data_IF_963208635802
#
_entry.id   IF_963208635802
#
_cell.length_a   1.000
_cell.length_b   1.000
_cell.length_c   1.000
_cell.angle_alpha   90.00
_cell.angle_beta   90.00
_cell.angle_gamma   90.00
#
_symmetry.space_group_name_H-M   'P 1'
#
loop_
_entity.id
_entity.type
_entity.pdbx_description
1 polymer ?
#
# COMPACT_ATOMS: atom_id res chain seq x y z
N UNK A 1 75.95 13.78 62.26
CA UNK A 1 75.53 14.40 61.01
C UNK A 1 74.98 13.46 60.46
N UNK A 2 74.19 13.97 59.28
CA UNK A 2 72.30 12.72 59.81
C UNK A 2 72.16 12.82 57.85
N UNK A 3 71.25 11.72 57.79
CA UNK A 3 70.44 11.42 56.43
C UNK A 3 69.43 9.92 56.90
N UNK A 4 68.46 10.22 57.71
CA UNK A 4 66.96 10.96 57.40
C UNK A 4 66.56 9.31 56.72
N UNK A 5 65.16 8.78 56.75
CA UNK A 5 64.65 8.65 57.74
C UNK A 5 63.58 7.57 58.16
N UNK A 6 63.38 7.59 59.38
CA UNK A 6 62.18 7.33 60.20
C UNK A 6 61.25 6.50 59.45
N UNK A 7 61.15 4.95 59.57
CA UNK A 7 60.46 4.36 60.33
C UNK A 7 59.19 4.13 60.19
N UNK A 8 59.49 2.33 60.27
CA UNK A 8 58.14 1.39 60.92
C UNK A 8 56.86 1.76 60.02
N UNK A 9 56.65 0.38 59.75
CA UNK A 9 55.00 -0.21 59.60
C UNK A 9 54.51 -0.15 58.31
N UNK A 10 54.31 -1.29 56.95
CA UNK A 10 53.32 -2.02 57.51
C UNK A 10 53.40 -2.99 56.29
N UNK A 11 53.27 -4.13 56.58
CA UNK A 11 52.43 -5.81 55.89
C UNK A 11 52.84 -5.97 54.56
N UNK A 12 53.32 -6.71 53.95
CA UNK A 12 52.91 -7.86 52.94
C UNK A 12 51.93 -7.30 51.85
N UNK A 13 52.85 -7.69 50.75
CA UNK A 13 52.29 -8.34 49.80
C UNK A 13 53.53 -8.46 48.52
N UNK A 14 53.90 -9.65 47.52
CA UNK A 14 54.19 -9.44 46.66
C UNK A 14 55.11 -10.65 45.87
N UNK A 15 54.20 -11.46 45.59
CA UNK A 15 54.64 -12.81 44.32
C UNK A 15 55.80 -13.79 44.80
N UNK A 16 54.92 -14.96 44.17
CA UNK A 16 55.25 -16.36 43.94
C UNK A 16 53.98 -16.69 43.53
N UNK A 17 53.91 -17.91 42.63
CA UNK A 17 54.50 -18.11 41.41
C UNK A 17 53.54 -18.42 40.29
N UNK A 18 54.19 -18.37 38.93
CA UNK A 18 52.85 -18.48 37.72
C UNK A 18 52.75 -19.74 37.78
N UNK A 19 51.22 -20.00 37.99
CA UNK A 19 50.75 -21.37 37.54
C UNK A 19 49.42 -21.53 36.87
N UNK A 20 49.16 -22.85 36.02
CA UNK A 20 47.95 -22.89 35.25
C UNK A 20 48.15 -22.13 33.64
N UNK A 21 48.68 -22.76 32.36
CA UNK A 21 48.28 -22.37 31.42
C UNK A 21 46.46 -23.23 31.31
N UNK A 22 45.96 -22.37 31.18
CA UNK A 22 44.10 -22.41 31.14
C UNK A 22 44.56 -23.11 29.19
N UNK A 23 43.94 -24.64 29.12
CA UNK A 23 43.73 -25.29 28.12
C UNK A 23 42.38 -24.29 27.48
N UNK A 24 42.31 -23.99 26.39
CA UNK A 24 41.60 -23.85 25.67
C UNK A 24 40.42 -24.36 25.36
N UNK A 25 39.64 -25.06 26.22
CA UNK A 25 38.44 -26.01 25.74
C UNK A 25 37.79 -25.50 24.91
N UNK A 26 37.85 -26.72 23.60
CA UNK A 26 36.58 -26.02 22.77
C UNK A 26 35.41 -25.76 22.69
N UNK A 27 34.50 -26.30 23.91
CA UNK A 27 33.50 -26.44 24.07
C UNK A 27 32.85 -25.39 24.60
N UNK A 28 33.72 -23.96 25.17
CA UNK A 28 33.33 -22.48 26.12
C UNK A 28 32.92 -21.60 25.06
N UNK A 29 33.43 -21.45 23.69
CA UNK A 29 33.13 -20.74 22.58
C UNK A 29 31.72 -20.82 21.82
N UNK A 30 31.04 -21.52 22.32
CA UNK A 30 29.39 -21.97 21.67
C UNK A 30 28.26 -21.81 22.89
N UNK A 31 28.80 -21.36 23.95
CA UNK A 31 27.91 -20.85 24.76
C UNK A 31 27.61 -19.31 24.73
N UNK A 32 28.19 -18.54 24.14
CA UNK A 32 28.40 -17.35 23.80
C UNK A 32 27.82 -16.66 22.61
N UNK A 33 27.34 -17.31 21.59
CA UNK A 33 27.01 -16.84 20.58
C UNK A 33 25.82 -17.64 20.15
N UNK A 34 24.74 -17.19 20.93
CA UNK A 34 23.24 -17.31 20.68
C UNK A 34 23.01 -16.55 18.96
N UNK A 35 23.24 -17.02 18.33
CA UNK A 35 22.79 -16.51 16.93
C UNK A 35 21.18 -15.89 16.49
N UNK A 36 21.24 -14.99 16.86
CA UNK A 36 19.96 -14.25 16.71
C UNK A 36 19.26 -15.04 15.34
N UNK A 37 18.32 -15.80 15.96
CA UNK A 37 17.71 -16.83 14.53
C UNK A 37 16.97 -15.78 13.36
N UNK A 38 17.56 -15.19 12.13
CA UNK A 38 16.41 -14.39 11.57
C UNK A 38 14.85 -15.07 11.52
N UNK A 39 14.00 -14.02 11.80
CA UNK A 39 12.62 -14.70 11.53
C UNK A 39 12.19 -15.53 10.56
N UNK A 40 11.81 -16.25 9.74
CA UNK A 40 11.16 -17.22 8.75
C UNK A 40 10.09 -16.74 8.03
N UNK A 41 9.54 -15.42 8.94
CA UNK A 41 8.08 -15.26 8.29
C UNK A 41 8.34 -13.52 7.58
N UNK A 42 7.84 -13.81 6.64
CA UNK A 42 7.61 -12.84 5.45
C UNK A 42 6.66 -12.68 4.69
N UNK A 43 6.43 -11.40 3.86
CA UNK A 43 5.27 -11.20 3.11
C UNK A 43 5.62 -11.24 1.83
N UNK A 44 4.79 -11.87 1.44
CA UNK A 44 5.15 -12.43 -0.29
C UNK A 44 3.42 -11.36 -0.78
N UNK A 45 3.78 -10.34 -2.21
CA UNK A 45 5.08 -9.57 -1.78
C UNK A 45 5.80 -8.99 -0.47
N UNK A 46 7.40 -8.62 -0.55
CA UNK A 46 7.73 -7.79 0.16
C UNK A 46 7.87 -6.61 0.11
N UNK A 47 7.25 -6.33 -0.84
CA UNK A 47 6.75 -4.75 -1.22
C UNK A 47 6.26 -4.68 -2.36
N UNK A 48 5.24 -3.45 -2.05
CA UNK A 48 4.01 -3.39 -2.77
C UNK A 48 4.07 -1.98 -3.39
N UNK A 49 3.75 -1.75 -4.87
CA UNK A 49 3.72 -1.12 -5.43
C UNK A 49 2.34 -0.84 -6.28
N UNK A 50 1.55 0.38 -5.61
CA UNK A 50 0.35 0.74 -6.33
C UNK A 50 0.31 1.38 -6.91
N UNK A 51 0.85 2.68 -7.30
CA UNK A 51 0.81 3.51 -8.76
C UNK A 51 0.36 4.80 -8.66
N UNK A 52 -0.56 5.07 -9.12
CA UNK A 52 -1.40 6.45 -9.23
C UNK A 52 -2.49 6.11 -8.23
N UNK A 53 -3.11 6.76 -7.09
CA UNK A 53 -3.70 6.65 -6.59
C UNK A 53 -4.95 8.02 -5.98
N UNK A 54 -5.95 8.15 -6.81
CA UNK A 54 -6.40 9.61 -6.13
C UNK A 54 -6.52 10.06 -5.05
N UNK A 55 -6.74 11.02 -4.74
CA UNK A 55 -6.28 12.01 -2.82
C UNK A 55 -7.70 11.70 -2.21
N UNK A 56 -7.43 11.16 -0.91
CA UNK A 56 -8.75 10.55 -0.66
C UNK A 56 -9.88 10.33 -1.03
N UNK A 57 -9.63 9.46 -1.74
CA UNK A 57 -10.13 8.04 -2.35
C UNK A 57 -9.38 6.87 -1.86
N UNK A 58 -10.01 5.70 -1.43
CA UNK A 58 -9.91 4.57 -0.87
C UNK A 58 -9.59 3.42 -2.14
N UNK A 59 -8.61 3.06 -2.26
CA UNK A 59 -7.47 2.61 -3.25
C UNK A 59 -8.65 1.11 -3.24
N UNK A 60 -7.92 0.23 -4.86
CA UNK A 60 -8.34 -1.31 -4.32
C UNK A 60 -8.21 -1.71 -3.38
N UNK A 61 -8.22 -2.93 -3.42
CA UNK A 61 -8.53 -4.54 -2.25
C UNK A 61 -6.69 -4.87 -2.76
N UNK A 62 -5.52 -4.93 -2.11
CA UNK A 62 -4.39 -5.46 -2.19
C UNK A 62 -4.63 -6.95 -1.85
N UNK A 63 -4.27 -7.96 -1.85
CA UNK A 63 -4.24 -9.22 -1.39
C UNK A 63 -2.50 -9.70 -1.54
N UNK A 64 -2.07 -9.79 -0.03
CA UNK A 64 -0.58 -10.08 0.30
C UNK A 64 -0.79 -11.37 1.13
N UNK A 65 0.11 -12.34 0.58
CA UNK A 65 0.37 -13.31 1.61
C UNK A 65 1.43 -13.10 2.58
N UNK A 66 1.02 -13.44 3.85
CA UNK A 66 2.19 -13.57 4.99
C UNK A 66 2.56 -15.44 5.31
N UNK A 67 3.67 -15.67 4.98
CA UNK A 67 4.34 -17.33 5.27
C UNK A 67 5.62 -17.28 6.22
N UNK A 68 4.85 -18.64 6.59
CA UNK A 68 5.90 -18.97 7.57
C UNK A 68 7.08 -20.41 6.90
N UNK A 69 7.97 -19.29 6.51
CA UNK A 69 9.17 -20.46 5.66
C UNK A 69 10.20 -21.10 6.69
N UNK A 70 9.89 -21.29 7.75
CA UNK A 70 10.66 -21.74 8.94
C UNK A 70 10.10 -23.15 8.72
N UNK A 71 10.95 -23.82 9.96
CA UNK A 71 10.18 -25.48 11.13
C UNK A 71 9.65 -25.26 11.98
N UNK A 72 9.92 -24.21 13.01
CA UNK A 72 9.11 -23.42 14.37
C UNK A 72 8.03 -22.71 13.48
N UNK A 73 7.26 -22.92 14.29
CA UNK A 73 5.59 -21.95 14.95
C UNK A 73 6.44 -20.94 15.18
N UNK A 74 5.82 -19.79 14.08
CA UNK A 74 5.96 -17.68 14.33
C UNK A 74 5.01 -17.95 15.53
N UNK A 75 5.19 -17.00 16.46
CA UNK A 75 3.90 -16.04 17.46
C UNK A 75 4.01 -14.73 16.70
N UNK A 76 2.81 -14.48 16.07
CA UNK A 76 2.67 -13.20 15.68
C UNK A 76 1.64 -12.30 16.84
N UNK A 77 2.52 -10.91 17.30
CA UNK A 77 1.86 -9.74 18.12
C UNK A 77 2.32 -8.50 17.66
N UNK A 78 1.40 -7.67 18.18
CA UNK A 78 2.21 -6.39 17.54
C UNK A 78 1.72 -5.40 16.62
N UNK A 79 0.56 -6.32 15.63
CA UNK A 79 0.65 -5.39 14.99
C UNK A 79 -0.03 -4.53 14.36
N UNK A 80 1.04 -3.09 13.52
CA UNK A 80 0.58 -1.65 13.56
C UNK A 80 0.81 -1.06 11.70
N UNK A 81 0.15 -0.24 11.68
CA UNK A 81 0.22 0.49 10.34
C UNK A 81 1.03 2.13 10.77
N UNK A 82 1.87 2.34 9.93
CA UNK A 82 2.43 3.47 9.79
C UNK A 82 2.30 4.28 8.42
N UNK A 83 1.40 5.40 8.60
CA UNK A 83 1.44 6.54 6.59
C UNK A 83 -0.45 5.46 6.20
N UNK A 84 -0.81 5.71 5.21
CA UNK A 84 -1.53 5.71 4.15
C UNK A 84 -2.69 4.90 4.23
N UNK A 85 -2.20 3.42 4.62
CA UNK A 85 -2.85 1.87 4.97
C UNK A 85 -3.36 1.97 5.76
N UNK A 86 -4.30 0.93 5.22
CA UNK A 86 -5.39 0.54 6.65
C UNK A 86 -5.31 -1.36 6.08
N UNK A 87 -5.08 -2.09 6.93
CA UNK A 87 -5.32 -3.32 6.74
C UNK A 87 -6.44 -4.20 7.51
N UNK A 88 -6.99 -5.76 7.11
CA UNK A 88 -7.33 -6.62 7.65
C UNK A 88 -6.93 -7.77 7.51
N UNK A 89 -6.71 -8.23 8.45
CA UNK A 89 -5.80 -10.35 8.26
C UNK A 89 -6.66 -11.32 9.11
N UNK A 90 -6.02 -12.13 8.28
CA UNK A 90 -6.89 -13.59 8.60
C UNK A 90 -5.79 -14.24 9.42
N UNK A 91 -4.57 -13.83 9.46
CA UNK A 91 -3.54 -14.10 10.39
C UNK A 91 -3.89 -14.54 11.66
N UNK A 92 -3.73 -15.63 12.28
CA UNK A 92 -3.84 -15.60 13.93
C UNK A 92 -2.98 -15.14 14.39
N UNK A 93 -2.65 -15.63 15.89
CA UNK A 93 -1.69 -15.15 16.51
C UNK A 93 -0.48 -15.93 16.80
N UNK A 94 -0.57 -17.21 15.64
CA UNK A 94 0.74 -17.70 15.07
C UNK A 94 0.20 -18.54 13.66
N UNK A 95 1.80 -18.64 12.98
CA UNK A 95 1.45 -19.17 11.87
C UNK A 95 1.94 -20.47 11.95
N UNK A 96 1.95 -21.69 11.75
CA UNK A 96 2.31 -23.13 11.42
C UNK A 96 3.81 -23.45 10.16
N UNK A 97 4.64 -24.08 10.55
CA UNK A 97 5.63 -24.19 9.59
C UNK A 97 5.35 -24.37 8.41
N UNK A 98 4.99 -23.67 7.14
CA UNK A 98 5.07 -23.80 5.84
C UNK A 98 3.73 -23.57 5.59
N UNK A 99 3.00 -22.74 6.55
CA UNK A 99 1.78 -22.30 6.28
C UNK A 99 1.73 -20.78 5.80
N UNK A 100 0.65 -20.34 5.30
CA UNK A 100 0.58 -18.88 4.87
C UNK A 100 -0.63 -18.63 5.30
N UNK A 101 -1.26 -17.14 5.74
CA UNK A 101 -2.42 -16.88 5.76
C UNK A 101 -2.37 -15.30 4.95
N UNK A 102 -3.20 -14.58 4.31
CA UNK A 102 -4.17 -13.32 3.42
C UNK A 102 -4.18 -12.60 4.49
N UNK A 103 -3.22 -11.12 4.26
CA UNK A 103 -3.77 -9.74 4.50
C UNK A 103 -4.13 -9.04 3.32
N UNK A 104 -5.09 -8.26 3.63
CA UNK A 104 -5.85 -7.67 3.26
C UNK A 104 -5.44 -6.47 3.15
N UNK A 105 -5.04 -5.30 2.07
CA UNK A 105 -4.82 -3.86 1.75
C UNK A 105 -5.37 -2.86 1.80
N UNK A 106 -5.75 -2.01 2.09
CA UNK A 106 -6.14 -0.46 1.20
C UNK A 106 -5.11 0.56 1.33
N UNK A 107 -5.15 1.11 0.28
CA UNK A 107 -4.42 2.67 0.47
C UNK A 107 -4.92 3.90 0.07
N UNK A 108 -5.13 4.64 0.35
CA UNK A 108 -5.85 6.10 1.01
C UNK A 108 -4.58 7.18 0.97
N UNK A 109 -4.26 7.39 -0.44
CA UNK A 109 -3.37 9.06 0.22
C UNK A 109 -4.49 9.92 0.50
N UNK A 110 -3.46 10.58 1.07
CA UNK A 110 -3.78 11.78 2.05
C UNK A 110 -3.11 13.34 1.44
N UNK A 111 -2.55 13.06 1.22
CA UNK A 111 -2.37 14.16 -0.01
C UNK A 111 -1.45 13.93 -1.40
N UNK A 112 -1.36 14.46 -2.07
CA UNK A 112 -0.79 14.71 -3.43
C UNK A 112 0.93 14.51 -3.39
N UNK A 113 1.59 13.63 -4.52
CA UNK A 113 2.91 13.23 -4.46
C UNK A 113 3.13 11.66 -3.97
N UNK A 114 4.51 11.22 -3.75
CA UNK A 114 4.73 10.14 -3.42
C UNK A 114 4.43 9.57 -1.77
N UNK A 115 3.69 8.94 -1.34
CA UNK A 115 3.21 8.03 -0.37
C UNK A 115 3.99 6.81 0.04
N UNK A 116 4.33 6.49 0.92
CA UNK A 116 4.61 5.27 1.91
C UNK A 116 3.67 4.90 3.03
N UNK A 117 3.56 3.59 3.18
CA UNK A 117 2.84 3.04 3.98
C UNK A 117 4.11 1.55 4.56
N UNK A 118 3.67 1.27 6.05
CA UNK A 118 4.60 -0.11 6.17
C UNK A 118 3.83 -0.43 7.35
N UNK A 119 3.81 -1.36 6.88
CA UNK A 119 2.60 -2.90 7.94
C UNK A 119 4.13 -3.30 8.80
N UNK A 120 3.97 -3.67 9.96
CA UNK A 120 4.62 -3.87 10.92
C UNK A 120 3.80 -5.28 11.74
N UNK A 121 4.23 -6.20 11.72
CA UNK A 121 4.09 -7.61 12.67
C UNK A 121 5.55 -7.68 13.54
N UNK A 122 5.26 -8.15 15.11
CA UNK A 122 6.26 -8.69 15.46
C UNK A 122 6.26 -10.31 15.57
N UNK A 123 7.60 -10.75 15.27
CA UNK A 123 7.95 -12.23 15.14
C UNK A 123 8.30 -12.53 16.84
N UNK A 124 7.83 -12.58 17.55
CA UNK A 124 7.70 -13.23 18.95
C UNK A 124 9.28 -14.05 19.56
N UNK A 125 8.39 -14.94 18.67
CA UNK A 125 9.42 -16.36 18.61
C UNK A 125 10.62 -16.19 18.33
N UNK A 126 10.90 -14.99 17.47
CA UNK A 126 12.98 -14.70 16.85
C UNK A 126 13.07 -13.19 17.34
N UNK A 127 12.21 -12.77 18.22
CA UNK A 127 12.19 -11.04 18.47
C UNK A 127 12.17 -10.18 17.64
N UNK A 128 11.62 -10.42 16.28
CA UNK A 128 12.14 -10.05 14.96
C UNK A 128 10.64 -8.75 14.80
N UNK A 129 10.82 -7.64 14.09
CA UNK A 129 9.75 -7.05 13.59
C UNK A 129 9.70 -7.62 11.80
N UNK A 130 8.34 -8.32 11.66
CA UNK A 130 8.35 -8.15 9.77
C UNK A 130 7.63 -7.15 9.73
N UNK A 131 8.44 -6.21 8.40
CA UNK A 131 8.01 -5.11 7.59
C UNK A 131 7.12 -5.47 6.04
N UNK A 132 6.50 -5.02 5.70
CA UNK A 132 5.81 -4.54 4.28
C UNK A 132 5.80 -3.71 4.07
N UNK A 133 6.60 -2.62 3.21
CA UNK A 133 6.30 -1.79 2.01
C UNK A 133 5.41 -1.46 1.13
N UNK A 134 4.90 -0.65 1.38
CA UNK A 134 3.79 -0.06 0.31
C UNK A 134 4.14 1.47 -0.31
N UNK A 135 3.91 1.30 -1.31
CA UNK A 135 4.12 3.24 -2.04
C UNK A 135 2.57 3.38 -3.14
N UNK A 136 2.78 4.68 -3.21
CA UNK A 136 1.95 4.49 -4.03
C UNK A 136 2.31 6.31 -4.03
N UNK A 137 1.47 7.18 -5.10
CA UNK A 137 1.36 7.90 -5.71
C UNK A 137 0.22 9.08 -5.39
N UNK A 138 0.55 10.03 -4.80
CA UNK A 138 -1.35 10.56 -4.88
C UNK A 138 -1.63 11.59 -5.87
N UNK A 139 -2.62 11.49 -6.99
CA UNK A 139 -3.03 12.52 -8.05
C UNK A 139 -4.50 12.77 -7.79
N UNK A 140 -4.56 14.00 -8.50
CA UNK A 140 -5.97 14.47 -8.16
C UNK A 140 -7.36 13.69 -8.85
N UNK A 141 -8.34 13.48 -8.23
CA UNK A 141 -9.73 12.52 -8.45
C UNK A 141 -9.70 13.12 -9.77
N UNK A 142 -10.19 11.79 -10.89
CA UNK A 142 -10.15 12.00 -12.22
C UNK A 142 -9.16 11.98 -12.55
N UNK A 143 -8.04 11.73 -12.48
CA UNK A 143 -6.49 11.91 -13.02
C UNK A 143 -6.28 10.33 -13.61
N UNK A 144 -7.11 9.15 -13.44
CA UNK A 144 -7.42 7.36 -13.82
C UNK A 144 -6.57 7.55 -15.35
N UNK A 145 -5.79 7.11 -15.53
CA UNK A 145 -4.50 7.25 -16.47
C UNK A 145 -5.68 6.48 -17.79
N UNK A 146 -5.95 7.66 -18.60
CA UNK A 146 -6.74 6.71 -20.13
C UNK A 146 -5.40 6.49 -20.83
N UNK A 147 -5.05 5.24 -20.78
CA UNK A 147 -4.66 4.12 -21.95
C UNK A 147 -5.11 2.73 -21.33
N UNK A 148 -5.48 2.25 -22.53
CA UNK A 148 -5.75 2.10 -24.33
C UNK A 148 -6.46 1.93 -24.87
N UNK A 149 -7.08 2.31 -25.98
CA UNK A 149 -7.51 2.05 -27.13
C UNK A 149 -9.21 1.87 -27.51
N UNK A 150 -9.40 2.93 -28.00
CA UNK A 150 -10.83 3.24 -28.54
C UNK A 150 -11.91 4.52 -29.02
N UNK A 151 -10.84 4.82 -30.12
CA UNK A 151 -12.01 5.93 -30.89
C UNK A 151 -11.96 7.08 -30.56
N UNK A 152 -11.36 8.01 -31.19
CA UNK A 152 -12.37 9.47 -31.97
C UNK A 152 -13.13 9.70 -31.63
N UNK A 153 -13.56 10.55 -30.40
CA UNK A 153 -14.87 11.20 -30.39
C UNK A 153 -14.32 13.03 -30.91
N UNK A 154 -14.08 12.73 -32.13
CA UNK A 154 -14.72 14.00 -32.74
C UNK A 154 -15.73 14.43 -32.93
N UNK A 155 -16.11 14.89 -31.80
CA UNK A 155 -17.37 16.18 -31.94
C UNK A 155 -17.62 16.85 -33.13
N UNK A 156 -18.40 15.70 -33.73
CA UNK A 156 -19.51 15.83 -35.01
C UNK A 156 -20.04 17.53 -34.18
N UNK A 157 -19.44 18.75 -35.36
CA UNK A 157 -20.55 19.75 -35.03
C UNK A 157 -21.01 19.36 -36.14
N UNK A 158 -22.78 18.96 -35.54
CA UNK A 158 -23.79 19.65 -36.69
C UNK A 158 -23.65 20.90 -37.62
N UNK A 159 -23.51 20.74 -39.19
CA UNK A 159 -23.66 21.74 -39.80
C UNK A 159 -24.77 22.65 -39.56
N UNK A 160 -25.02 24.12 -39.80
CA UNK A 160 -25.65 24.76 -39.67
C UNK A 160 -26.67 24.20 -40.74
N UNK A 161 -28.40 24.23 -40.90
CA UNK A 161 -28.98 24.24 -41.65
C UNK A 161 -29.06 25.07 -42.90
N UNK A 162 -28.32 25.22 -43.69
CA UNK A 162 -28.49 26.21 -44.80
C UNK A 162 -30.10 26.55 -44.92
N UNK A 163 -30.59 27.99 -44.75
CA UNK A 163 -31.91 28.18 -45.28
C UNK A 163 -31.58 28.71 -46.83
N UNK A 164 -32.84 27.46 -47.35
CA UNK A 164 -32.97 27.37 -48.93
C UNK A 164 -33.72 29.01 -49.18
N UNK A 165 -32.94 29.83 -49.90
CA UNK A 165 -33.19 31.39 -50.41
C UNK A 165 -34.74 30.40 -51.47
N UNK A 166 -35.96 30.79 -51.44
CA UNK A 166 -36.78 30.55 -52.07
C UNK A 166 -36.45 31.95 -53.19
N UNK A 167 -36.36 31.60 -54.85
CA UNK A 167 -36.48 32.30 -55.24
C UNK A 167 -37.91 32.94 -55.88
N UNK A 168 -38.30 34.37 -55.89
CA UNK A 168 -39.24 34.96 -56.43
C UNK A 168 -39.65 34.37 -57.92
N UNK A 169 -40.93 33.98 -58.34
CA UNK A 169 -40.88 34.05 -59.37
C UNK A 169 -42.72 34.17 -59.62
N UNK A 170 -42.83 35.66 -60.65
CA UNK A 170 -44.12 36.10 -60.48
C UNK A 170 -45.22 35.39 -61.31
N UNK A 171 -46.76 35.52 -60.72
CA UNK A 171 -47.60 35.55 -61.55
C UNK A 171 -47.99 35.21 -63.21
N UNK A 172 -49.57 34.73 -63.13
CA UNK A 172 -50.74 35.62 -62.84
C UNK A 172 -52.21 34.51 -62.35
N UNK A 173 -52.66 35.65 -62.26
CA UNK A 173 -54.50 35.30 -61.78
C UNK A 173 -55.24 34.21 -62.73
N UNK A 174 -56.00 33.83 -62.12
CA UNK A 174 -57.28 33.73 -61.93
C UNK A 174 -58.56 33.37 -60.69
N UNK A 175 -59.35 33.65 -60.50
CA UNK A 175 -60.77 33.74 -59.68
C UNK A 175 -61.63 33.14 -60.22
N UNK A 176 -63.06 32.96 -59.75
CA UNK A 176 -63.51 32.33 -58.66
C UNK A 176 -64.43 30.85 -58.83
N UNK A 177 -64.36 30.44 -57.98
CA UNK A 177 -66.07 29.77 -57.72
C UNK A 177 -66.33 28.98 -56.13
N UNK A 178 -67.36 29.15 -55.74
CA UNK A 178 -68.08 28.74 -54.81
C UNK A 178 -68.92 27.97 -55.71
N UNK A 179 -69.33 26.66 -54.73
CA UNK A 179 -70.41 26.70 -53.86
C UNK A 179 -71.07 25.79 -52.26
N UNK A 180 -71.36 25.95 -51.72
CA UNK A 180 -72.25 25.22 -51.12
C UNK A 180 -72.62 23.42 -50.54
N UNK A 181 -72.50 23.49 -49.26
CA UNK A 181 -73.11 22.14 -48.76
C UNK A 181 -72.82 21.46 -47.68
N UNK A 182 -73.13 21.68 -46.24
CA UNK A 182 -74.78 21.53 -45.61
C UNK A 182 -74.19 20.74 -44.71
N UNK A 183 -74.70 20.77 -43.09
CA UNK A 183 -74.36 20.14 -42.03
C UNK A 183 -74.95 18.87 -42.35
N UNK A 184 -75.34 17.81 -40.88
CA UNK A 184 -75.25 18.31 -39.66
C UNK A 184 -74.54 17.17 -38.69
N UNK A 185 -73.95 17.22 -37.50
CA UNK A 185 -73.77 16.32 -36.29
C UNK A 185 -74.82 14.96 -36.05
N UNK A 186 -74.41 15.38 -34.62
CA UNK A 186 -73.72 14.55 -33.49
C UNK A 186 -73.56 13.44 -32.88
N UNK A 187 -73.51 12.68 -31.64
CA UNK A 187 -72.88 13.50 -30.71
C UNK A 187 -71.65 12.89 -29.86
N UNK A 188 -70.62 13.48 -29.03
CA UNK A 188 -69.93 13.09 -27.92
C UNK A 188 -71.36 12.86 -26.75
N UNK A 189 -70.65 11.81 -26.25
CA UNK A 189 -70.43 11.34 -24.66
C UNK A 189 -69.83 12.37 -23.26
#
# INVERSE_FOLDING_TARGET
MPGELLRFLVLTLGLLPPALAADPDPARLERGQQARATSPVHFVPAELLLGELAVGERGALHRVQMRNSGKERARLAGWSVVGDASIDTDCGPALEPGSQCELRLRFTPSSFGARRATVLVLDESHGEVVALGVSAKGVAAGASTLAANGSSQRRRAAPPRARRRRPAMNSPRTRPATPSGRIPSPPAN
#
